data_IF_410662187828
#
_entry.id   IF_410662187828
#
_cell.length_a   1.000
_cell.length_b   1.000
_cell.length_c   1.000
_cell.angle_alpha   90.00
_cell.angle_beta   90.00
_cell.angle_gamma   90.00
#
_symmetry.space_group_name_H-M   'P 1'
#
loop_
_entity.id
_entity.type
_entity.pdbx_description
1 polymer ?
#
# COMPACT_ATOMS: atom_id res chain seq x y z
N UNK A 1 31.26 -1.47 -4.46
CA UNK A 1 30.11 -2.96 -4.80
C UNK A 1 30.41 -3.66 -3.54
N UNK A 2 32.64 -3.79 -3.05
CA UNK A 2 32.99 -4.28 -2.25
C UNK A 2 32.96 -3.71 -0.73
N UNK A 3 33.03 -2.37 -0.67
CA UNK A 3 32.75 -1.74 0.84
C UNK A 3 31.75 -1.41 1.67
N UNK A 4 30.59 -2.24 1.21
CA UNK A 4 29.29 -2.12 1.78
C UNK A 4 29.13 -3.61 2.96
N UNK A 5 29.63 -4.69 2.10
CA UNK A 5 29.46 -5.69 2.73
C UNK A 5 30.56 -6.08 4.04
N UNK A 6 31.71 -5.66 3.98
CA UNK A 6 32.59 -4.93 5.09
C UNK A 6 32.35 -3.91 6.17
N UNK A 7 31.67 -3.26 6.02
CA UNK A 7 30.71 -2.48 6.64
C UNK A 7 29.95 -3.02 7.08
N UNK A 8 28.46 -4.04 7.07
CA UNK A 8 27.90 -4.65 7.63
C UNK A 8 28.52 -5.85 8.36
N UNK A 9 30.01 -6.18 7.97
CA UNK A 9 30.12 -7.30 8.73
C UNK A 9 31.22 -6.89 9.75
N UNK A 10 31.98 -5.18 9.96
CA UNK A 10 32.16 -4.75 11.32
C UNK A 10 30.85 -4.19 11.63
N UNK A 11 29.67 -3.63 11.61
CA UNK A 11 28.82 -3.73 12.18
C UNK A 11 28.37 -4.44 12.70
N UNK A 12 28.31 -5.58 12.23
CA UNK A 12 27.69 -6.86 13.19
C UNK A 12 28.70 -7.77 14.40
N UNK A 13 30.06 -6.97 14.36
CA UNK A 13 31.13 -7.21 15.23
C UNK A 13 30.87 -6.23 16.24
N UNK A 14 30.27 -5.38 16.77
CA UNK A 14 30.04 -4.20 17.50
C UNK A 14 28.40 -4.60 18.07
N UNK A 15 27.01 -5.00 16.72
CA UNK A 15 25.83 -5.41 18.01
C UNK A 15 26.33 -7.01 18.53
N UNK A 16 26.17 -7.03 19.78
CA UNK A 16 26.42 -8.14 20.28
C UNK A 16 25.48 -9.38 19.99
N UNK A 17 25.70 -10.01 19.01
CA UNK A 17 25.05 -11.25 18.76
C UNK A 17 25.04 -12.40 19.95
N UNK A 18 24.32 -11.87 21.03
CA UNK A 18 24.07 -13.00 21.83
C UNK A 18 23.08 -13.46 22.29
N UNK A 19 22.83 -14.65 22.79
CA UNK A 19 21.30 -15.43 22.46
C UNK A 19 20.84 -14.80 23.96
N UNK A 20 19.55 -14.17 23.60
CA UNK A 20 18.79 -13.36 25.28
C UNK A 20 18.74 -14.62 26.11
N UNK A 21 18.46 -15.99 26.15
CA UNK A 21 18.13 -16.84 27.01
C UNK A 21 19.68 -17.31 27.70
N UNK A 22 20.64 -17.42 27.31
CA UNK A 22 21.75 -18.14 27.93
C UNK A 22 23.09 -17.18 27.85
N UNK A 23 22.86 -15.90 27.65
CA UNK A 23 23.74 -14.95 27.06
C UNK A 23 25.05 -14.93 26.41
N UNK A 24 25.15 -16.60 25.63
CA UNK A 24 26.37 -16.38 25.13
C UNK A 24 26.54 -16.08 23.67
N UNK A 25 27.33 -16.16 23.08
CA UNK A 25 27.62 -15.50 21.72
C UNK A 25 27.24 -16.59 20.72
N UNK A 26 26.31 -16.23 19.93
CA UNK A 26 25.60 -16.75 18.29
C UNK A 26 26.79 -17.65 17.60
N UNK A 27 28.01 -16.51 17.79
CA UNK A 27 28.99 -16.81 16.88
C UNK A 27 30.13 -17.56 17.52
N UNK A 28 30.98 -18.31 17.64
CA UNK A 28 32.36 -18.22 18.17
C UNK A 28 33.53 -17.68 16.68
N UNK A 29 34.51 -16.53 17.40
CA UNK A 29 35.67 -16.25 16.49
C UNK A 29 36.56 -16.83 16.24
N UNK A 30 37.06 -16.81 15.44
CA UNK A 30 37.77 -17.81 14.20
C UNK A 30 39.10 -17.62 15.34
N UNK A 31 40.02 -18.63 15.29
CA UNK A 31 40.78 -19.21 16.46
C UNK A 31 42.20 -19.72 15.74
N UNK A 32 43.37 -18.65 16.19
CA UNK A 32 44.66 -18.78 15.21
C UNK A 32 44.67 -20.25 16.23
N UNK A 33 45.45 -21.20 15.20
CA UNK A 33 45.38 -22.57 15.56
C UNK A 33 47.19 -22.73 15.37
N UNK A 34 48.58 -22.69 16.12
CA UNK A 34 49.42 -22.79 15.77
C UNK A 34 50.14 -24.22 16.34
N UNK A 35 49.07 -25.46 16.25
CA UNK A 35 48.90 -26.48 16.22
C UNK A 35 48.69 -27.05 14.52
N UNK A 36 48.54 -26.58 13.64
CA UNK A 36 48.44 -27.08 12.48
C UNK A 36 49.27 -26.44 11.63
N UNK A 37 49.81 -27.40 11.10
CA UNK A 37 51.02 -27.03 9.76
C UNK A 37 49.87 -26.89 8.76
N UNK A 38 50.36 -25.83 7.82
CA UNK A 38 49.68 -24.52 6.80
C UNK A 38 50.11 -26.19 5.46
N UNK A 39 48.70 -26.21 4.72
CA UNK A 39 48.98 -26.57 3.20
C UNK A 39 49.26 -25.79 2.86
N UNK A 40 50.46 -24.94 2.18
CA UNK A 40 51.10 -24.17 1.48
C UNK A 40 52.58 -24.34 0.74
N UNK A 41 53.31 -24.03 0.17
CA UNK A 41 54.44 -24.48 -0.37
C UNK A 41 54.81 -22.75 -0.66
N UNK A 42 55.79 -21.93 0.22
CA UNK A 42 56.98 -21.27 -0.19
C UNK A 42 57.41 -20.63 1.06
N UNK A 43 58.68 -20.46 1.32
CA UNK A 43 59.55 -20.20 2.32
C UNK A 43 59.23 -18.83 3.70
N UNK A 44 59.31 -19.51 4.83
CA UNK A 44 59.46 -18.59 5.45
C UNK A 44 58.45 -17.85 6.50
N UNK A 45 57.62 -18.35 6.94
CA UNK A 45 57.25 -17.74 8.21
C UNK A 45 56.29 -18.86 8.78
N UNK A 46 55.87 -18.25 10.26
CA UNK A 46 55.29 -19.47 11.03
C UNK A 46 54.09 -19.40 11.13
N UNK A 47 53.73 -20.32 9.65
CA UNK A 47 52.01 -20.27 9.49
C UNK A 47 51.57 -21.50 10.24
N UNK A 48 50.78 -20.66 11.20
CA UNK A 48 49.52 -21.28 12.14
C UNK A 48 48.22 -20.62 11.17
N UNK A 49 46.90 -21.83 11.14
CA UNK A 49 45.99 -21.95 10.43
C UNK A 49 44.87 -21.18 11.15
N UNK A 50 44.52 -20.04 10.34
CA UNK A 50 43.09 -19.68 11.22
C UNK A 50 42.16 -20.64 10.93
N UNK A 51 41.46 -20.83 12.40
CA UNK A 51 40.14 -22.02 11.94
C UNK A 51 39.58 -20.98 11.90
N UNK A 52 37.64 -21.30 10.64
CA UNK A 52 37.25 -20.50 10.59
C UNK A 52 36.23 -20.10 11.79
N UNK A 53 35.57 -19.12 11.64
CA UNK A 53 34.13 -18.88 12.75
C UNK A 53 33.41 -20.12 12.38
N UNK A 54 33.32 -20.74 13.92
CA UNK A 54 31.61 -21.37 13.63
C UNK A 54 30.57 -21.18 14.36
N UNK A 55 29.70 -21.22 13.74
CA UNK A 55 28.23 -20.67 13.90
C UNK A 55 27.29 -22.21 14.32
N UNK A 56 26.59 -21.63 15.67
CA UNK A 56 26.25 -22.58 15.96
C UNK A 56 24.41 -22.65 15.82
N UNK A 57 23.98 -23.61 15.25
CA UNK A 57 22.60 -23.68 14.90
C UNK A 57 21.95 -23.18 15.61
N UNK A 58 20.75 -22.03 15.13
CA UNK A 58 19.99 -21.01 15.76
C UNK A 58 18.57 -21.11 15.16
N UNK A 59 17.86 -20.21 15.96
CA UNK A 59 16.43 -19.95 15.19
C UNK A 59 15.91 -18.73 15.80
N UNK A 60 15.03 -18.17 14.75
CA UNK A 60 15.00 -16.65 14.98
C UNK A 60 13.40 -16.78 14.90
N UNK A 61 12.91 -15.57 15.28
CA UNK A 61 11.59 -15.03 15.44
C UNK A 61 11.58 -14.33 14.05
N UNK A 62 9.98 -14.64 13.65
CA UNK A 62 9.99 -13.89 12.72
C UNK A 62 9.82 -12.58 12.42
N UNK A 63 8.68 -12.27 13.30
CA UNK A 63 8.36 -10.85 13.99
C UNK A 63 8.95 -10.17 14.63
N UNK A 64 10.25 -10.22 15.77
CA UNK A 64 10.58 -9.42 15.81
C UNK A 64 12.25 -9.68 15.44
N UNK A 65 12.69 -10.83 14.86
CA UNK A 65 13.93 -10.97 14.47
C UNK A 65 14.92 -11.12 15.25
N UNK A 66 14.53 -11.70 16.55
CA UNK A 66 15.43 -11.82 17.52
C UNK A 66 15.89 -13.52 17.26
N UNK A 67 17.70 -13.74 17.55
CA UNK A 67 18.06 -15.29 17.20
C UNK A 67 18.55 -15.50 18.58
N UNK A 68 18.23 -16.57 19.27
CA UNK A 68 19.12 -17.92 19.79
C UNK A 68 18.93 -18.96 19.34
N UNK A 69 19.83 -19.25 19.97
CA UNK A 69 19.98 -20.76 19.82
C UNK A 69 19.30 -22.00 19.71
N UNK A 70 19.27 -22.70 19.07
CA UNK A 70 18.04 -23.67 18.45
C UNK A 70 17.53 -24.62 20.05
N UNK A 71 18.92 -25.05 20.44
CA UNK A 71 18.91 -26.16 21.55
C UNK A 71 18.14 -25.31 22.86
N UNK A 72 18.58 -23.55 22.92
CA UNK A 72 18.40 -23.01 24.13
C UNK A 72 16.76 -22.80 23.56
N UNK A 73 16.11 -22.48 22.70
CA UNK A 73 14.80 -22.36 22.26
C UNK A 73 13.84 -23.59 22.62
N UNK A 74 14.54 -24.80 22.08
CA UNK A 74 13.88 -25.76 22.86
C UNK A 74 13.31 -26.10 24.03
N UNK A 75 14.28 -25.39 24.53
CA UNK A 75 14.48 -25.57 26.00
C UNK A 75 13.61 -24.72 26.68
N UNK A 76 13.65 -23.61 26.32
CA UNK A 76 12.42 -22.57 26.38
C UNK A 76 11.08 -22.96 26.18
N UNK A 77 10.84 -23.68 25.35
CA UNK A 77 9.61 -23.89 25.25
C UNK A 77 8.70 -25.35 26.18
N UNK A 78 10.25 -25.65 26.95
CA UNK A 78 9.65 -26.99 27.89
C UNK A 78 9.16 -25.87 29.24
N UNK A 79 9.38 -24.50 29.74
CA UNK A 79 9.19 -24.08 30.52
C UNK A 79 7.51 -23.08 30.58
N UNK A 80 6.80 -23.05 30.99
CA UNK A 80 5.45 -22.91 31.49
C UNK A 80 5.35 -21.15 30.59
N UNK A 81 6.59 -20.85 31.06
CA UNK A 81 6.65 -19.13 29.92
C UNK A 81 6.79 -19.35 28.42
N UNK A 82 7.37 -20.39 28.07
CA UNK A 82 7.29 -20.49 26.61
C UNK A 82 6.42 -21.56 25.78
N UNK A 83 5.18 -21.07 26.28
CA UNK A 83 3.97 -22.04 26.42
C UNK A 83 3.60 -23.01 26.23
N UNK A 84 2.21 -23.59 26.48
CA UNK A 84 1.54 -24.61 26.60
C UNK A 84 1.31 -25.34 25.48
N UNK A 85 0.34 -24.85 24.52
CA UNK A 85 0.17 -25.29 23.61
C UNK A 85 0.44 -24.29 22.01
N UNK A 86 1.08 -22.67 22.10
CA UNK A 86 1.68 -22.19 21.64
C UNK A 86 3.04 -22.05 21.65
N UNK A 87 3.73 -21.86 20.33
CA UNK A 87 5.01 -21.38 20.83
C UNK A 87 5.50 -20.01 21.01
N UNK A 88 5.78 -19.23 21.92
CA UNK A 88 6.24 -17.92 22.19
C UNK A 88 7.50 -17.53 22.37
N UNK A 89 7.75 -16.46 21.78
CA UNK A 89 9.02 -15.94 21.44
C UNK A 89 9.51 -15.28 22.46
N UNK A 90 10.98 -15.97 23.00
CA UNK A 90 11.33 -15.45 24.38
C UNK A 90 12.09 -13.94 24.42
N UNK A 91 11.94 -13.17 23.81
CA UNK A 91 12.13 -11.55 23.44
C UNK A 91 10.80 -10.73 23.40
N UNK A 92 10.20 -10.91 22.41
CA UNK A 92 8.98 -9.81 21.88
C UNK A 92 7.44 -10.17 22.94
N UNK A 93 7.45 -11.78 23.55
CA UNK A 93 6.67 -12.30 23.97
C UNK A 93 5.24 -12.76 22.93
N UNK A 94 5.27 -12.46 21.85
CA UNK A 94 4.29 -12.97 20.73
C UNK A 94 4.33 -14.21 19.99
N UNK A 95 2.73 -14.83 20.52
CA UNK A 95 3.19 -16.25 20.38
C UNK A 95 3.02 -16.41 18.79
N UNK A 96 3.80 -17.04 17.98
CA UNK A 96 3.71 -17.60 16.62
C UNK A 96 2.41 -18.40 16.17
N UNK A 97 2.11 -17.91 14.98
CA UNK A 97 1.14 -18.12 14.15
C UNK A 97 1.08 -19.87 14.41
N UNK A 98 -0.31 -20.35 14.23
CA UNK A 98 -0.89 -21.73 14.54
C UNK A 98 0.02 -22.27 13.56
N UNK A 99 0.04 -23.54 13.88
CA UNK A 99 0.96 -24.46 13.32
C UNK A 99 2.18 -24.43 13.09
N UNK A 100 3.13 -23.42 13.15
CA UNK A 100 4.42 -23.43 13.18
C UNK A 100 5.20 -24.55 14.61
N UNK A 101 5.49 -25.36 14.10
CA UNK A 101 6.75 -26.11 14.70
C UNK A 101 8.05 -25.77 14.90
N UNK A 102 8.49 -25.79 16.06
CA UNK A 102 10.09 -25.39 16.34
C UNK A 102 11.06 -26.70 15.00
N UNK A 103 11.65 -26.18 14.32
CA UNK A 103 12.20 -27.31 13.63
C UNK A 103 13.58 -28.14 14.26
N UNK A 104 14.02 -29.06 14.06
CA UNK A 104 14.26 -29.92 14.61
C UNK A 104 16.18 -29.50 14.46
N UNK A 105 16.16 -28.93 12.93
CA UNK A 105 17.57 -28.36 12.39
C UNK A 105 17.09 -27.11 12.39
N UNK A 106 18.24 -26.30 11.94
CA UNK A 106 18.42 -24.67 12.06
C UNK A 106 18.34 -24.80 10.64
N UNK A 107 17.18 -23.63 10.52
CA UNK A 107 16.73 -23.52 8.99
C UNK A 107 17.04 -22.16 8.14
N UNK A 108 17.00 -21.52 7.25
CA UNK A 108 17.63 -20.00 6.90
C UNK A 108 16.84 -18.90 7.28
N UNK A 109 16.60 -17.88 7.33
CA UNK A 109 15.74 -17.00 7.93
C UNK A 109 14.83 -17.28 6.89
N UNK A 110 14.52 -17.19 5.76
CA UNK A 110 13.37 -17.31 4.71
C UNK A 110 12.56 -18.53 4.86
N UNK A 111 13.13 -19.65 6.32
CA UNK A 111 12.48 -20.90 5.93
C UNK A 111 12.44 -21.73 4.57
N UNK A 112 12.93 -21.50 3.58
CA UNK A 112 12.84 -22.34 2.24
C UNK A 112 14.13 -23.00 2.73
N UNK A 113 15.13 -23.41 3.51
CA UNK A 113 16.22 -24.70 3.60
C UNK A 113 16.57 -24.52 4.67
N UNK A 114 17.36 -26.01 5.27
CA UNK A 114 18.09 -26.60 6.33
C UNK A 114 18.74 -25.86 6.37
N UNK A 115 19.76 -24.73 7.15
CA UNK A 115 20.95 -24.12 6.99
C UNK A 115 22.27 -25.08 7.38
N UNK A 116 22.30 -25.95 5.57
CA UNK A 116 23.55 -26.39 6.06
C UNK A 116 24.86 -25.55 5.73
N UNK A 117 25.57 -25.43 6.71
CA UNK A 117 26.86 -25.01 6.86
C UNK A 117 27.05 -23.69 6.14
N UNK A 118 26.97 -22.81 5.95
CA UNK A 118 27.30 -21.38 6.04
C UNK A 118 28.50 -21.03 5.17
N UNK A 119 29.02 -21.08 4.09
CA UNK A 119 30.02 -20.76 3.36
C UNK A 119 31.57 -20.16 3.84
N UNK A 120 32.36 -20.47 4.05
CA UNK A 120 33.49 -19.88 4.87
C UNK A 120 33.49 -18.59 4.38
N UNK A 121 33.61 -17.31 4.97
CA UNK A 121 33.61 -16.10 5.20
C UNK A 121 32.10 -15.06 5.42
N UNK A 122 31.14 -15.90 5.33
CA UNK A 122 29.77 -15.29 5.68
C UNK A 122 29.68 -15.30 6.61
N UNK A 123 29.47 -13.92 7.86
CA UNK A 123 29.19 -14.21 9.03
C UNK A 123 28.13 -13.88 9.70
N UNK A 124 26.94 -14.40 8.96
CA UNK A 124 25.72 -14.28 9.43
C UNK A 124 24.92 -15.43 9.52
N UNK A 125 24.59 -16.08 10.95
CA UNK A 125 24.06 -17.26 11.10
C UNK A 125 22.99 -17.58 10.09
N UNK A 126 22.29 -18.58 9.73
CA UNK A 126 20.86 -19.42 9.01
C UNK A 126 20.71 -18.10 7.55
N UNK A 127 21.69 -17.63 6.85
CA UNK A 127 21.80 -17.21 5.42
C UNK A 127 21.98 -18.52 4.32
N UNK A 128 21.04 -18.43 3.56
CA UNK A 128 21.34 -19.20 2.64
C UNK A 128 21.76 -18.80 1.16
N UNK A 129 22.13 -17.78 1.40
CA UNK A 129 22.89 -16.64 0.66
C UNK A 129 21.92 -16.89 -0.90
N UNK A 130 20.77 -17.11 -0.71
CA UNK A 130 19.68 -17.06 -2.15
C UNK A 130 18.46 -15.53 -1.72
N UNK A 131 17.66 -15.30 -2.97
CA UNK A 131 16.75 -14.64 -2.78
C UNK A 131 15.54 -14.82 -1.12
N UNK A 132 15.36 -13.89 -0.54
CA UNK A 132 14.33 -14.11 0.43
C UNK A 132 12.93 -14.82 0.27
N UNK A 133 12.51 -14.22 -0.82
CA UNK A 133 11.16 -14.87 -1.42
C UNK A 133 10.01 -15.11 -0.42
N UNK A 134 10.03 -14.40 1.13
CA UNK A 134 8.89 -14.15 1.61
C UNK A 134 7.99 -13.33 1.24
N UNK A 135 6.95 -13.45 1.16
CA UNK A 135 5.88 -12.67 1.41
C UNK A 135 5.60 -11.15 1.77
N UNK A 136 5.81 -10.09 0.97
CA UNK A 136 5.90 -8.75 1.54
C UNK A 136 4.37 -8.13 2.41
N UNK A 137 4.17 -7.21 3.23
CA UNK A 137 3.12 -6.79 3.85
C UNK A 137 1.79 -6.62 2.79
N UNK A 138 2.46 -6.16 1.85
CA UNK A 138 1.42 -5.76 0.86
C UNK A 138 0.55 -6.95 0.20
N UNK A 139 0.79 -8.08 0.34
CA UNK A 139 0.13 -9.20 0.31
C UNK A 139 0.18 -9.84 -1.40
N UNK A 140 1.30 -9.40 -1.71
CA UNK A 140 1.08 -9.87 -3.59
C UNK A 140 2.30 -9.89 -3.77
N UNK A 141 3.48 -8.99 -3.22
CA UNK A 141 5.04 -9.04 -3.67
C UNK A 141 5.58 -10.12 -3.06
N UNK A 142 6.82 -10.35 -3.67
CA UNK A 142 7.61 -11.63 -2.22
C UNK A 142 9.23 -10.34 -2.75
N UNK A 143 9.67 -10.80 -1.61
CA UNK A 143 11.27 -10.02 -0.74
C UNK A 143 12.00 -10.47 -1.91
N UNK A 144 12.73 -9.70 -2.63
CA UNK A 144 13.66 -9.93 -3.33
C UNK A 144 14.97 -8.97 -2.92
N UNK A 145 15.54 -8.89 -1.49
CA UNK A 145 16.63 -8.60 -0.95
C UNK A 145 17.01 -10.40 -0.44
N UNK A 146 18.53 -10.35 -0.64
CA UNK A 146 18.80 -11.65 0.12
C UNK A 146 18.22 -11.93 0.95
N UNK A 147 18.67 -12.96 1.44
CA UNK A 147 18.42 -13.92 2.91
C UNK A 147 18.73 -13.29 3.64
N UNK A 148 17.93 -12.55 4.50
CA UNK A 148 17.99 -11.76 5.96
C UNK A 148 17.85 -11.80 7.09
N UNK A 149 17.86 -11.48 8.15
CA UNK A 149 17.41 -11.68 9.61
C UNK A 149 16.19 -10.64 9.73
N UNK A 150 15.34 -10.94 10.81
CA UNK A 150 13.87 -9.83 10.71
C UNK A 150 13.03 -10.07 9.89
N UNK A 151 12.19 -9.08 9.95
CA UNK A 151 11.03 -9.17 8.94
C UNK A 151 11.54 -8.27 7.74
N UNK A 152 10.88 -8.52 6.81
CA UNK A 152 11.26 -8.15 5.26
C UNK A 152 10.57 -6.74 5.40
N UNK A 153 11.49 -6.00 4.55
CA UNK A 153 11.27 -4.71 4.13
C UNK A 153 9.72 -3.99 4.06
N UNK A 154 9.05 -3.44 5.56
CA UNK A 154 7.83 -2.95 5.59
C UNK A 154 7.21 -2.35 3.99
N UNK A 155 7.94 -1.29 3.58
CA UNK A 155 7.28 -1.10 1.96
C UNK A 155 7.80 -1.85 1.27
N UNK A 156 7.01 -1.76 -0.03
CA UNK A 156 7.05 -2.77 -1.30
C UNK A 156 7.87 -1.74 -2.24
N UNK A 157 9.09 -2.27 -2.76
CA UNK A 157 9.63 -1.72 -3.73
C UNK A 157 8.76 -1.49 -4.88
N UNK A 158 8.21 -2.62 -5.10
CA UNK A 158 7.46 -2.49 -6.53
C UNK A 158 6.95 -1.24 -7.06
N UNK A 159 6.57 -0.58 -8.06
CA UNK A 159 5.56 0.34 -8.73
C UNK A 159 4.21 -0.31 -9.70
N UNK A 160 3.05 0.85 -9.72
CA UNK A 160 1.88 0.11 -10.57
C UNK A 160 1.87 1.65 -10.95
N UNK A 161 1.87 1.09 -12.62
CA UNK A 161 1.84 2.44 -14.05
C UNK A 161 -0.06 2.15 -13.78
N UNK A 162 -0.33 3.08 -13.07
CA UNK A 162 -2.32 3.56 -13.70
C UNK A 162 -2.65 4.54 -12.70
N UNK A 163 -1.90 5.15 -11.93
CA UNK A 163 -2.31 5.65 -11.32
C UNK A 163 -2.88 7.49 -11.79
N UNK A 164 -4.20 8.07 -11.47
CA UNK A 164 -4.68 9.01 -11.53
C UNK A 164 -5.32 9.86 -11.28
N UNK A 165 -5.59 11.04 -11.26
CA UNK A 165 -6.08 12.30 -10.63
C UNK A 165 -7.61 11.76 -10.89
N UNK A 166 -8.66 12.72 -9.55
CA UNK A 166 -10.22 12.60 -9.52
C UNK A 166 -10.39 13.79 -10.83
N UNK A 167 -10.01 14.37 -11.36
CA UNK A 167 -10.11 14.92 -12.66
C UNK A 167 -10.04 14.81 -13.62
N UNK A 168 -8.98 13.92 -13.99
CA UNK A 168 -8.23 13.22 -15.19
C UNK A 168 -7.07 14.25 -15.78
N UNK A 169 -6.47 14.92 -14.98
CA UNK A 169 -5.62 15.95 -15.57
C UNK A 169 -4.44 15.16 -15.35
N UNK A 170 -4.23 14.35 -14.56
CA UNK A 170 -3.15 13.40 -14.28
C UNK A 170 -3.22 11.85 -14.34
N UNK A 171 -2.93 11.58 -15.43
CA UNK A 171 -3.23 9.85 -15.92
C UNK A 171 -1.50 9.13 -15.94
N UNK A 172 -2.11 7.87 -15.80
CA UNK A 172 -0.46 6.91 -15.99
C UNK A 172 0.26 7.31 -15.41
N UNK A 173 0.30 7.79 -14.08
CA UNK A 173 1.19 8.05 -13.38
C UNK A 173 1.86 6.76 -12.72
N UNK A 174 3.11 6.43 -12.02
CA UNK A 174 3.61 5.38 -11.76
C UNK A 174 4.19 5.80 -10.30
N UNK A 175 3.14 4.54 -9.53
CA UNK A 175 3.07 5.40 -8.16
C UNK A 175 3.54 3.96 -7.07
N UNK A 176 4.36 3.96 -5.89
CA UNK A 176 4.92 2.70 -5.34
C UNK A 176 3.36 1.86 -4.62
N UNK A 177 4.13 0.60 -4.48
CA UNK A 177 2.59 -0.22 -4.17
C UNK A 177 2.37 0.53 -2.99
N UNK A 178 0.93 0.29 -2.77
CA UNK A 178 0.27 0.56 -1.34
C UNK A 178 0.00 2.52 -1.29
N UNK A 179 0.63 2.78 -2.42
CA UNK A 179 0.21 4.59 -2.31
C UNK A 179 -1.25 4.24 -3.58
N UNK A 180 -2.24 5.31 -2.66
CA UNK A 180 -2.96 5.51 -4.06
C UNK A 180 -3.05 5.44 -5.47
N UNK A 181 -4.15 4.74 -5.82
CA UNK A 181 -3.87 4.53 -7.32
C UNK A 181 -5.00 5.92 -8.16
N UNK A 182 -5.88 6.63 -7.66
CA UNK A 182 -7.17 7.33 -7.52
C UNK A 182 -6.66 8.44 -6.69
N UNK A 183 -6.34 9.58 -6.89
CA UNK A 183 -6.03 10.51 -5.97
C UNK A 183 -6.50 12.12 -6.20
N UNK A 184 -6.14 13.12 -5.27
CA UNK A 184 -6.35 14.08 -5.79
C UNK A 184 -4.86 15.01 -6.08
N UNK A 185 -5.00 15.86 -7.26
CA UNK A 185 -3.72 16.99 -7.47
C UNK A 185 -3.43 18.17 -6.65
N UNK A 186 -4.87 18.47 -5.76
CA UNK A 186 -4.38 19.60 -5.03
C UNK A 186 -5.15 20.80 -6.21
N UNK A 187 -4.77 21.26 -7.44
CA UNK A 187 -5.49 21.97 -8.40
C UNK A 187 -6.74 22.29 -8.57
N UNK A 188 -7.03 22.92 -9.23
CA UNK A 188 -8.87 23.59 -9.53
C UNK A 188 -9.05 22.20 -10.35
N UNK A 189 -10.44 21.44 -9.94
CA UNK A 189 -10.94 20.30 -10.64
C UNK A 189 -11.00 20.72 -12.29
N UNK A 190 -11.40 21.79 -12.03
CA UNK A 190 -11.78 22.16 -14.21
C UNK A 190 -12.90 20.89 -14.54
N UNK A 191 -13.11 20.03 -13.83
CA UNK A 191 -14.27 19.10 -15.35
C UNK A 191 -15.43 20.43 -15.25
N UNK A 192 -16.04 19.69 -16.01
CA UNK A 192 -17.48 20.65 -16.90
C UNK A 192 -18.63 20.01 -15.81
N UNK A 193 -19.23 21.22 -15.64
CA UNK A 193 -20.41 20.46 -14.44
C UNK A 193 -21.62 20.17 -15.30
N UNK A 194 -22.66 19.44 -14.68
CA UNK A 194 -23.31 18.76 -15.17
C UNK A 194 -24.19 19.13 -13.82
N UNK A 195 -25.77 19.61 -14.17
CA UNK A 195 -25.75 19.49 -15.76
C UNK A 195 -25.76 20.57 -17.09
N UNK A 196 -25.13 22.13 -16.47
CA UNK A 196 -25.10 22.83 -16.69
C UNK A 196 -23.92 22.86 -18.14
N UNK A 197 -23.30 22.31 -18.45
CA UNK A 197 -22.16 21.79 -19.31
C UNK A 197 -21.67 22.51 -20.05
N UNK A 198 -21.53 23.75 -19.95
CA UNK A 198 -20.94 25.17 -20.15
C UNK A 198 -19.74 25.99 -19.22
N UNK A 199 -20.31 25.42 -18.06
CA UNK A 199 -19.08 25.98 -16.84
C UNK A 199 -18.29 25.27 -16.13
N UNK A 200 -17.40 25.52 -15.74
CA UNK A 200 -15.73 24.52 -15.09
C UNK A 200 -16.25 24.48 -13.57
N UNK A 201 -15.89 23.31 -13.41
CA UNK A 201 -15.84 23.21 -11.21
C UNK A 201 -14.45 24.42 -11.01
N UNK A 202 -14.63 25.21 -10.10
CA UNK A 202 -13.95 25.76 -9.60
C UNK A 202 -13.73 25.76 -8.35
N UNK A 203 -13.72 24.36 -8.05
CA UNK A 203 -13.56 23.78 -6.57
C UNK A 203 -12.24 23.24 -6.25
N UNK A 204 -11.04 22.72 -5.65
CA UNK A 204 -10.07 22.14 -5.46
C UNK A 204 -10.55 20.80 -6.30
N UNK A 205 -9.93 19.72 -7.03
CA UNK A 205 -9.91 19.01 -6.61
C UNK A 205 -10.05 17.77 -5.61
N UNK A 206 -11.21 16.98 -6.44
CA UNK A 206 -12.22 16.08 -5.44
C UNK A 206 -12.60 14.91 -5.56
N UNK A 207 -12.69 14.27 -4.89
CA UNK A 207 -13.39 12.69 -5.15
C UNK A 207 -14.86 12.87 -5.75
N UNK A 208 -15.30 12.25 -6.34
CA UNK A 208 -17.05 11.98 -6.45
C UNK A 208 -17.48 13.35 -7.41
N UNK A 209 -18.69 13.21 -8.01
CA UNK A 209 -19.38 14.10 -8.46
C UNK A 209 -19.10 15.72 -8.47
N UNK A 210 -18.63 16.78 -9.29
CA UNK A 210 -18.71 17.85 -8.65
C UNK A 210 -20.00 18.82 -8.01
N UNK A 211 -19.72 19.81 -7.59
CA UNK A 211 -20.94 20.50 -7.02
C UNK A 211 -21.91 21.09 -8.40
N UNK A 212 -22.98 21.48 -7.86
CA UNK A 212 -23.72 22.51 -8.55
C UNK A 212 -23.26 23.52 -9.17
N UNK A 213 -23.68 24.28 -10.17
CA UNK A 213 -23.20 25.46 -11.20
C UNK A 213 -23.26 26.58 -9.44
N UNK A 214 -22.36 27.15 -9.24
CA UNK A 214 -22.95 28.44 -8.74
C UNK A 214 -23.23 29.82 -9.27
N UNK A 215 -23.35 29.71 -10.51
CA UNK A 215 -24.22 31.05 -11.30
C UNK A 215 -25.96 30.58 -11.12
N UNK A 216 -26.45 31.78 -11.49
CA UNK A 216 -27.79 31.81 -11.80
C UNK A 216 -27.89 32.16 -12.93
N UNK A 217 -29.08 32.02 -13.81
CA UNK A 217 -29.46 32.08 -15.20
C UNK A 217 -30.88 32.50 -14.96
N UNK A 218 -31.37 34.06 -16.15
CA UNK A 218 -32.93 33.72 -15.87
C UNK A 218 -33.48 33.01 -16.90
N UNK A 219 -34.49 32.49 -16.26
CA UNK A 219 -36.00 32.19 -17.54
C UNK A 219 -36.95 32.94 -17.88
N UNK A 220 -37.31 32.49 -18.42
CA UNK A 220 -38.39 33.26 -19.21
C UNK A 220 -39.56 31.71 -19.26
N UNK A 221 -41.00 32.84 -18.53
CA UNK A 221 -42.06 32.40 -18.54
C UNK A 221 -42.32 31.84 -20.13
N UNK A 222 -43.47 30.37 -19.90
CA UNK A 222 -43.64 29.85 -21.11
C UNK A 222 -44.74 30.87 -21.98
N UNK A 223 -45.42 31.70 -20.68
CA UNK A 223 -46.46 32.45 -21.00
C UNK A 223 -45.82 34.02 -21.87
N UNK A 224 -44.42 34.43 -22.04
CA UNK A 224 -43.47 35.85 -22.68
C UNK A 224 -44.39 36.38 -22.13
N UNK A 225 -45.00 36.72 -20.48
CA UNK A 225 -44.64 37.96 -20.15
C UNK A 225 -43.71 38.19 -19.10
N UNK A 226 -43.41 39.50 -19.34
CA UNK A 226 -41.99 40.03 -18.36
C UNK A 226 -41.55 39.38 -16.89
N UNK A 227 -42.08 38.55 -16.63
CA UNK A 227 -41.83 37.32 -15.65
C UNK A 227 -40.58 36.70 -15.99
N UNK A 228 -39.05 37.46 -15.44
CA UNK A 228 -37.88 36.60 -15.37
C UNK A 228 -37.97 36.24 -14.05
N UNK A 229 -37.60 34.75 -14.29
CA UNK A 229 -37.08 33.95 -12.80
C UNK A 229 -35.50 34.00 -12.81
N UNK A 230 -34.98 34.10 -11.80
CA UNK A 230 -33.40 33.32 -11.43
C UNK A 230 -33.77 32.26 -11.03
N UNK A 231 -32.77 31.49 -11.64
CA UNK A 231 -33.01 30.00 -11.55
C UNK A 231 -31.63 29.35 -11.50
N UNK A 232 -31.29 28.28 -10.84
CA UNK A 232 -29.66 27.86 -10.37
C UNK A 232 -29.41 27.32 -11.92
N UNK A 233 -28.18 27.60 -12.56
CA UNK A 233 -27.43 27.25 -14.20
C UNK A 233 -27.65 26.03 -14.02
N UNK A 234 -28.04 25.30 -15.20
CA UNK A 234 -28.76 23.88 -15.83
C UNK A 234 -29.54 23.60 -15.19
N UNK A 235 -30.34 24.43 -14.89
CA UNK A 235 -32.22 24.12 -14.84
C UNK A 235 -32.76 24.93 -16.55
N UNK A 236 -33.86 24.04 -16.47
CA UNK A 236 -34.84 24.27 -18.05
C UNK A 236 -34.85 25.79 -17.80
N UNK A 237 -34.44 26.23 -19.82
CA UNK A 237 -34.45 27.68 -19.96
C UNK A 237 -35.71 28.15 -19.84
N UNK A 238 -36.95 27.74 -19.26
CA UNK A 238 -38.18 28.23 -19.38
C UNK A 238 -38.96 27.48 -18.19
N UNK A 239 -40.01 27.92 -17.50
CA UNK A 239 -41.05 27.90 -16.76
C UNK A 239 -42.70 28.04 -16.76
N UNK A 240 -43.25 27.53 -16.35
CA UNK A 240 -44.62 27.82 -15.81
C UNK A 240 -44.75 28.86 -14.77
N UNK A 241 -45.69 30.01 -14.25
CA UNK A 241 -45.35 31.17 -13.75
C UNK A 241 -46.72 30.51 -13.14
N UNK A 242 -47.69 29.50 -13.09
CA UNK A 242 -48.85 29.14 -12.11
C UNK A 242 -50.02 29.86 -12.75
N UNK A 243 -49.94 31.78 -13.23
CA UNK A 243 -50.99 32.56 -13.68
C UNK A 243 -51.63 32.25 -14.62
N UNK A 244 -52.90 32.49 -15.34
CA UNK A 244 -53.80 31.98 -16.42
C UNK A 244 -52.95 32.53 -17.86
N UNK A 245 -52.79 31.88 -18.77
CA UNK A 245 -51.84 32.06 -19.69
C UNK A 245 -52.03 33.02 -20.68
N UNK A 246 -53.14 33.37 -20.73
CA UNK A 246 -53.56 34.98 -21.53
C UNK A 246 -52.95 34.88 -23.26
N UNK A 247 -52.67 33.82 -23.89
CA UNK A 247 -51.66 33.99 -24.90
C UNK A 247 -52.99 33.98 -26.38
N UNK A 248 -53.10 34.27 -27.48
CA UNK A 248 -54.26 34.86 -28.21
C UNK A 248 -53.94 33.59 -28.73
N UNK A 249 -55.29 32.69 -29.08
CA UNK A 249 -55.08 31.52 -29.69
C UNK A 249 -55.85 31.94 -31.45
N UNK A 250 -55.59 30.70 -32.60
CA UNK A 250 -55.95 31.43 -33.31
C UNK A 250 -57.30 31.75 -34.14
N UNK A 251 -57.98 31.31 -33.07
CA UNK A 251 -59.47 31.59 -33.15
C UNK A 251 -60.04 33.00 -32.78
N UNK A 252 -59.07 34.02 -32.05
CA UNK A 252 -59.04 35.07 -31.45
C UNK A 252 -59.12 34.84 -30.18
N UNK A 253 -59.57 34.37 -29.69
CA UNK A 253 -59.61 33.64 -27.84
C UNK A 253 -58.58 33.82 -27.40
N UNK A 254 -58.67 34.55 -25.99
CA UNK A 254 -57.89 34.32 -25.06
C UNK A 254 -57.55 33.03 -24.38
N UNK A 255 -56.50 32.26 -23.70
CA UNK A 255 -55.96 31.37 -23.39
C UNK A 255 -56.80 31.59 -21.77
N UNK A 256 -57.54 30.49 -21.28
CA UNK A 256 -57.84 30.54 -19.75
C UNK A 256 -57.60 29.45 -18.84
N UNK A 257 -56.44 28.73 -19.57
CA UNK A 257 -56.12 27.42 -18.92
C UNK A 257 -54.59 28.52 -17.96
N UNK A 258 -54.28 27.65 -16.69
CA UNK A 258 -52.87 27.73 -16.70
C UNK A 258 -51.78 27.61 -17.78
N UNK A 259 -50.62 28.78 -17.53
CA UNK A 259 -49.71 28.39 -17.72
C UNK A 259 -48.95 27.06 -18.38
N UNK A 260 -48.77 26.71 -19.71
CA UNK A 260 -48.46 25.49 -19.87
C UNK A 260 -47.40 25.41 -20.96
N UNK A 261 -46.87 24.64 -20.95
CA UNK A 261 -45.77 24.10 -22.08
C UNK A 261 -45.98 24.23 -23.48
N UNK A 262 -45.58 24.66 -24.35
CA UNK A 262 -46.28 24.65 -25.36
C UNK A 262 -47.20 25.32 -26.39
N UNK A 263 -48.04 24.80 -27.41
CA UNK A 263 -48.93 25.39 -27.82
C UNK A 263 -50.73 25.39 -27.06
N UNK A 264 -51.31 26.31 -26.97
CA UNK A 264 -52.33 26.50 -26.49
C UNK A 264 -53.36 25.07 -27.03
N UNK A 265 -54.20 24.49 -26.06
CA UNK A 265 -54.82 23.31 -26.39
C UNK A 265 -56.55 24.14 -27.30
N UNK A 266 -56.95 23.22 -27.71
CA UNK A 266 -58.06 23.90 -28.77
C UNK A 266 -59.16 24.56 -27.91
N UNK A 267 -59.53 25.67 -28.43
CA UNK A 267 -60.81 26.80 -27.69
C UNK A 267 -62.18 25.70 -27.31
N UNK A 268 -62.25 25.59 -26.39
CA UNK A 268 -63.99 25.09 -26.30
C UNK A 268 -65.05 25.87 -26.82
N UNK A 269 -64.67 27.43 -27.26
CA UNK A 269 -65.43 28.02 -28.03
C UNK A 269 -65.73 28.15 -29.52
N UNK A 270 -64.67 27.28 -30.20
CA UNK A 270 -65.10 26.83 -31.79
C UNK A 270 -65.83 25.75 -31.62
N UNK A 271 -66.63 26.51 -32.89
CA UNK A 271 -67.47 25.56 -33.31
C UNK A 271 -67.19 24.55 -34.40
N UNK A 272 -65.78 23.85 -34.34
CA UNK A 272 -65.38 22.68 -35.31
C UNK A 272 -65.41 21.52 -33.92
N UNK A 273 -65.72 21.67 -33.08
CA UNK A 273 -65.66 20.82 -32.07
C UNK A 273 -66.90 20.01 -31.75
N UNK A 274 -67.96 20.41 -31.70
CA UNK A 274 -69.57 19.45 -32.09
C UNK A 274 -70.12 18.54 -33.68
#
# INVERSE_FOLDING_TARGET
PSDQANSIANSLCRAKLECCICLGALVTPPRYDSSRPGQGSEAGDRTGVWSPARLHPSWHCIVCGTIVHLRCMQQWLRTKEGGGTLMRCPACAVDMPDGTTLPQRARCFCGARESRNVPPGEVIPNTCGGVCGRLLPCGVHRCTAPCHPGPCQRRCGATVTNAHCYCGAIAGQTVRCGAPVVFSCGDVCGRVLSPCGVHECTAACHEGPCPPCPRTVRRACYCGREVDEEAPCGSDTAYCCGEVCDRQRPCGHRCTDTCHEGECPPCPLTPSLV
#
